data_IF_225324744805
#
_entry.id   IF_225324744805
#
_cell.length_a   1.000
_cell.length_b   1.000
_cell.length_c   1.000
_cell.angle_alpha   90.00
_cell.angle_beta   90.00
_cell.angle_gamma   90.00
#
_symmetry.space_group_name_H-M   'P 1'
#
loop_
_entity.id
_entity.type
_entity.pdbx_description
1 polymer ?
#
# COMPACT_ATOMS: atom_id res chain seq x y z
N UNK A 1 23.47 23.31 -7.20
CA UNK A 1 22.32 22.88 -5.96
C UNK A 1 22.85 22.17 -5.00
N UNK A 2 24.05 21.39 -4.90
CA UNK A 2 24.86 20.94 -4.03
C UNK A 2 24.91 22.08 -2.87
N UNK A 3 25.37 23.21 -3.32
CA UNK A 3 25.73 24.13 -2.21
C UNK A 3 24.28 25.09 -1.54
N UNK A 4 23.15 24.54 -1.41
CA UNK A 4 22.34 25.00 -0.69
C UNK A 4 22.11 23.63 0.12
N UNK A 5 21.86 22.81 -0.07
CA UNK A 5 22.17 21.49 0.67
C UNK A 5 23.11 21.26 1.81
N UNK A 6 24.62 21.57 1.55
CA UNK A 6 25.59 21.87 2.14
C UNK A 6 25.80 23.10 3.08
N UNK A 7 25.16 24.10 3.06
CA UNK A 7 24.84 25.46 3.75
C UNK A 7 23.52 25.18 4.86
N UNK A 8 22.60 24.41 4.67
CA UNK A 8 21.44 24.04 5.40
C UNK A 8 22.47 22.57 6.44
N UNK A 9 23.17 21.66 5.89
CA UNK A 9 23.79 20.86 6.29
C UNK A 9 25.05 21.18 7.76
N UNK A 10 25.48 22.62 7.19
CA UNK A 10 26.27 23.22 7.88
C UNK A 10 25.47 24.29 8.87
N UNK A 11 24.70 24.58 8.72
CA UNK A 11 23.34 25.69 9.72
C UNK A 11 23.08 24.73 10.78
N UNK A 12 22.55 23.72 10.22
CA UNK A 12 22.15 22.28 11.27
C UNK A 12 23.20 21.94 12.16
N UNK A 13 24.22 21.71 11.63
CA UNK A 13 25.34 21.31 12.53
C UNK A 13 26.02 22.65 13.59
N UNK A 14 25.98 23.47 12.91
CA UNK A 14 26.37 24.69 13.83
C UNK A 14 26.23 24.94 15.29
N UNK A 15 25.16 24.36 16.08
CA UNK A 15 24.21 24.44 17.17
C UNK A 15 24.74 23.06 17.74
N UNK A 16 25.30 21.87 16.86
CA UNK A 16 25.34 20.45 17.60
C UNK A 16 26.79 19.72 16.95
N UNK A 17 27.38 20.41 16.58
CA UNK A 17 28.74 19.98 15.69
C UNK A 17 28.74 18.71 14.73
N UNK A 18 27.64 18.41 14.65
CA UNK A 18 27.48 17.16 13.54
C UNK A 18 26.19 17.47 12.90
N UNK A 19 26.05 17.23 11.61
CA UNK A 19 24.80 17.20 10.91
C UNK A 19 23.58 16.48 10.98
N UNK A 20 22.82 17.23 11.49
CA UNK A 20 21.43 16.68 11.71
C UNK A 20 20.51 15.85 11.39
N UNK A 21 20.85 16.16 9.78
CA UNK A 21 20.31 15.16 8.34
C UNK A 21 21.56 14.63 7.66
N UNK A 22 21.67 13.61 6.95
CA UNK A 22 22.45 13.20 6.00
C UNK A 22 21.75 12.50 4.57
N UNK A 23 21.38 13.33 3.97
CA UNK A 23 20.24 12.98 3.11
C UNK A 23 21.31 12.24 2.03
N UNK A 24 20.88 10.75 1.31
CA UNK A 24 21.46 9.89 0.33
C UNK A 24 21.19 10.24 -1.00
N UNK A 25 20.22 11.37 -1.45
CA UNK A 25 19.61 12.01 -2.34
C UNK A 25 19.16 13.68 -2.39
N UNK A 26 19.60 14.66 -3.09
CA UNK A 26 19.33 15.83 -3.35
C UNK A 26 18.10 16.11 -2.66
N UNK A 27 17.42 16.84 -1.89
CA UNK A 27 16.03 17.34 -1.47
C UNK A 27 15.69 18.38 -2.03
N UNK A 28 15.11 17.76 -3.45
CA UNK A 28 14.45 18.54 -4.51
C UNK A 28 13.33 18.16 -4.59
N UNK A 29 12.15 18.31 -4.88
CA UNK A 29 10.95 18.09 -5.60
C UNK A 29 10.96 17.59 -7.15
N UNK A 30 10.64 16.10 -7.29
CA UNK A 30 10.79 15.68 -8.63
C UNK A 30 8.97 15.78 -8.86
N UNK A 31 9.03 15.95 -10.71
CA UNK A 31 7.89 16.22 -10.97
C UNK A 31 7.35 15.29 -11.43
N UNK A 32 7.14 13.69 -10.81
CA UNK A 32 6.86 12.88 -10.50
C UNK A 32 6.52 12.02 -9.28
N UNK A 33 5.29 11.42 -8.99
CA UNK A 33 5.29 10.60 -7.73
C UNK A 33 5.19 9.52 -7.75
N UNK A 34 5.57 8.34 -6.20
CA UNK A 34 5.37 7.03 -6.67
C UNK A 34 4.26 6.36 -6.90
N UNK A 35 4.03 5.33 -7.86
CA UNK A 35 3.03 4.65 -7.96
C UNK A 35 2.67 4.12 -6.69
N UNK A 36 1.40 3.70 -6.51
CA UNK A 36 0.39 3.25 -5.26
C UNK A 36 1.45 1.71 -5.57
N UNK A 37 1.41 1.40 -4.59
CA UNK A 37 1.93 -0.19 -4.06
C UNK A 37 0.42 -0.92 -4.28
N UNK A 38 0.49 -2.12 -4.66
CA UNK A 38 -0.55 -3.01 -4.80
C UNK A 38 -0.50 -3.43 -3.47
N UNK A 39 -1.81 -3.54 -2.34
CA UNK A 39 -2.13 -4.40 -1.31
C UNK A 39 -1.41 -6.05 -1.74
N UNK A 40 -0.46 -6.64 -0.70
CA UNK A 40 -0.24 -7.84 -0.92
C UNK A 40 -1.18 -8.94 -0.28
N UNK A 41 -1.39 -10.14 -1.17
CA UNK A 41 -2.95 -10.83 -1.11
C UNK A 41 -2.68 -11.26 0.87
N UNK A 42 -4.19 -10.80 1.49
CA UNK A 42 -4.08 -11.53 2.18
C UNK A 42 -4.91 -12.91 2.00
N UNK A 43 -4.18 -13.51 3.56
CA UNK A 43 -5.36 -15.26 3.58
C UNK A 43 -6.69 -14.76 3.67
N UNK A 44 -7.71 -14.85 2.75
CA UNK A 44 -9.28 -14.52 3.26
C UNK A 44 -9.95 -15.99 3.74
N UNK A 45 -11.15 -15.84 4.42
CA UNK A 45 -11.64 -16.49 5.06
C UNK A 45 -10.94 -17.72 6.08
N UNK A 46 -9.95 -17.27 6.75
CA UNK A 46 -8.95 -17.83 8.23
C UNK A 46 -10.30 -18.89 8.94
N UNK A 47 -11.10 -17.53 9.65
CA UNK A 47 -11.62 -18.27 10.54
C UNK A 47 -12.77 -19.23 10.10
N UNK A 48 -13.44 -19.03 9.13
CA UNK A 48 -14.14 -19.81 8.40
C UNK A 48 -13.61 -21.57 8.21
N UNK A 49 -12.51 -21.14 7.78
CA UNK A 49 -11.26 -22.26 7.43
C UNK A 49 -11.07 -23.42 9.15
N UNK A 50 -10.75 -22.43 9.77
CA UNK A 50 -10.46 -22.61 11.23
C UNK A 50 -11.85 -23.32 12.10
N UNK A 51 -12.49 -23.06 11.73
CA UNK A 51 -13.97 -23.47 12.67
C UNK A 51 -14.31 -25.10 11.59
N UNK A 52 -14.10 -24.87 10.37
CA UNK A 52 -14.17 -26.36 9.30
C UNK A 52 -13.05 -27.56 10.20
N UNK A 53 -12.15 -26.91 9.82
CA UNK A 53 -10.92 -27.78 10.73
C UNK A 53 -10.92 -28.58 11.90
N UNK A 54 -11.81 -28.02 12.86
CA UNK A 54 -12.09 -28.23 13.96
C UNK A 54 -13.45 -29.08 13.98
N UNK A 55 -14.10 -29.10 12.80
CA UNK A 55 -15.10 -30.05 12.86
C UNK A 55 -14.94 -31.55 12.23
N UNK A 56 -13.70 -30.98 11.63
CA UNK A 56 -13.58 -32.39 10.67
C UNK A 56 -12.17 -33.11 11.78
N UNK A 57 -11.53 -32.29 12.66
CA UNK A 57 -10.87 -33.03 13.36
C UNK A 57 -11.50 -33.83 14.51
N UNK A 58 -13.29 -33.48 15.09
CA UNK A 58 -13.80 -34.38 16.02
C UNK A 58 -14.25 -35.56 14.90
N UNK A 59 -14.80 -35.10 13.61
CA UNK A 59 -15.21 -35.99 13.49
C UNK A 59 -14.74 -36.82 11.95
N UNK A 60 -13.92 -37.00 12.39
CA UNK A 60 -12.72 -38.04 11.36
C UNK A 60 -12.88 -37.84 9.72
N UNK A 61 -13.14 -36.33 9.69
CA UNK A 61 -12.61 -35.56 8.06
C UNK A 61 -14.16 -36.18 7.39
N UNK A 62 -15.23 -36.00 8.10
CA UNK A 62 -16.35 -36.85 7.11
C UNK A 62 -17.49 -35.18 6.82
N UNK A 63 -16.75 -35.38 5.57
CA UNK A 63 -17.68 -33.94 5.28
C UNK A 63 -19.28 -33.87 5.70
N UNK A 64 -20.31 -35.09 5.50
CA UNK A 64 -21.30 -35.13 5.98
C UNK A 64 -21.47 -34.59 7.08
N UNK A 65 -20.96 -34.71 8.09
CA UNK A 65 -20.89 -34.30 9.36
C UNK A 65 -20.68 -33.31 9.65
N UNK A 66 -19.84 -31.89 8.78
CA UNK A 66 -19.53 -31.20 9.03
C UNK A 66 -19.89 -30.30 8.10
N UNK A 67 -21.15 -30.46 6.96
CA UNK A 67 -21.80 -29.67 6.09
C UNK A 67 -22.02 -28.21 6.07
N UNK A 68 -22.53 -27.84 7.52
CA UNK A 68 -23.04 -26.52 8.33
C UNK A 68 -21.22 -25.86 7.85
N UNK A 69 -20.26 -26.25 8.22
CA UNK A 69 -18.83 -25.62 8.14
C UNK A 69 -18.01 -25.66 6.90
N UNK A 70 -18.68 -26.59 6.01
CA UNK A 70 -18.29 -27.00 4.96
C UNK A 70 -18.73 -25.89 3.57
N UNK A 71 -19.98 -25.31 4.19
CA UNK A 71 -21.06 -24.23 3.39
C UNK A 71 -20.59 -22.73 3.79
N UNK A 72 -20.83 -22.72 5.20
CA UNK A 72 -19.82 -21.35 5.44
C UNK A 72 -19.09 -21.26 4.96
N UNK A 73 -18.08 -21.55 5.11
CA UNK A 73 -16.55 -21.92 4.32
C UNK A 73 -16.08 -21.54 2.71
N UNK A 74 -17.82 -22.71 1.93
CA UNK A 74 -17.60 -22.07 0.68
C UNK A 74 -18.29 -20.65 0.39
N UNK A 75 -19.30 -20.25 1.25
CA UNK A 75 -19.95 -18.96 1.08
C UNK A 75 -18.76 -17.86 1.17
N UNK A 76 -18.15 -17.86 2.39
CA UNK A 76 -17.03 -16.97 2.53
C UNK A 76 -15.99 -16.62 1.07
N UNK A 77 -15.46 -18.20 1.03
CA UNK A 77 -14.56 -18.19 -0.48
C UNK A 77 -15.15 -17.77 -2.02
N UNK A 78 -16.45 -17.52 -1.80
CA UNK A 78 -17.57 -17.06 -3.04
C UNK A 78 -17.77 -15.37 -3.16
N UNK A 79 -17.57 -15.13 -1.65
CA UNK A 79 -17.97 -13.51 -1.18
C UNK A 79 -16.30 -12.92 -1.73
N UNK A 80 -15.34 -13.54 -1.05
CA UNK A 80 -13.89 -12.84 -1.12
C UNK A 80 -13.56 -13.11 -2.59
N UNK A 81 -13.83 -14.30 -3.22
CA UNK A 81 -13.50 -13.93 -5.10
C UNK A 81 -14.77 -12.79 -5.94
N UNK A 82 -15.19 -12.10 -4.93
CA UNK A 82 -16.57 -11.93 -6.02
C UNK A 82 -15.96 -10.13 -5.31
N UNK A 83 -15.41 -10.02 -4.25
CA UNK A 83 -14.49 -9.18 -3.84
C UNK A 83 -13.86 -8.48 -4.48
N UNK A 84 -12.79 -9.19 -4.70
CA UNK A 84 -11.22 -9.30 -5.17
C UNK A 84 -11.62 -8.55 -6.79
N UNK A 85 -12.87 -9.39 -7.68
CA UNK A 85 -12.47 -9.17 -9.00
C UNK A 85 -13.36 -7.33 -8.61
N UNK A 86 -14.30 -7.10 -7.86
CA UNK A 86 -14.72 -5.63 -7.86
C UNK A 86 -14.09 -4.51 -7.30
N UNK A 87 -12.81 -5.27 -6.15
CA UNK A 87 -11.93 -4.13 -6.29
C UNK A 87 -10.78 -3.74 -6.91
N UNK A 88 -10.59 -4.62 -8.15
CA UNK A 88 -9.59 -4.44 -9.51
C UNK A 88 -9.99 -3.05 -10.25
N UNK A 89 -11.72 -3.02 -10.17
CA UNK A 89 -12.17 -1.88 -10.58
C UNK A 89 -12.18 -0.43 -9.72
N UNK A 90 -13.12 -0.56 -8.75
CA UNK A 90 -13.23 0.40 -7.58
C UNK A 90 -11.87 0.77 -7.21
N UNK A 91 -10.64 0.68 -7.16
CA UNK A 91 -9.34 1.41 -7.02
C UNK A 91 -9.07 2.50 -7.69
N UNK A 92 -9.54 2.71 -8.60
CA UNK A 92 -9.50 4.02 -9.11
C UNK A 92 -10.28 5.39 -8.63
N UNK A 93 -11.46 5.35 -7.82
CA UNK A 93 -12.21 6.11 -7.41
C UNK A 93 -12.26 6.35 -5.75
N UNK A 94 -12.08 5.25 -5.02
CA UNK A 94 -12.05 5.42 -3.71
C UNK A 94 -11.08 6.11 -3.11
N UNK A 95 -10.94 7.40 -2.57
CA UNK A 95 -10.38 8.37 -1.21
C UNK A 95 -10.02 9.89 -2.39
N UNK A 96 -10.54 10.79 -1.68
CA UNK A 96 -10.45 12.47 -2.36
C UNK A 96 -8.76 12.23 -2.71
N UNK A 97 -7.54 11.97 -3.16
CA UNK A 97 -6.68 11.66 -3.63
C UNK A 97 -6.54 11.86 -5.28
N UNK A 98 -5.67 12.16 -6.12
CA UNK A 98 -5.74 11.94 -7.70
C UNK A 98 -4.63 10.53 -7.64
N UNK A 99 -5.32 9.69 -8.54
CA UNK A 99 -4.28 9.13 -9.19
C UNK A 99 -2.79 9.39 -9.62
N UNK A 100 -1.85 8.46 -9.33
CA UNK A 100 -0.26 8.94 -9.18
C UNK A 100 -0.34 8.98 -10.88
N UNK A 101 -1.12 8.46 -12.07
CA UNK A 101 -1.21 9.27 -12.82
C UNK A 101 -1.36 10.55 -13.26
N UNK A 102 -2.68 10.99 -12.99
CA UNK A 102 -3.18 12.23 -12.93
C UNK A 102 -2.21 13.52 -12.60
N UNK A 103 -1.79 12.93 -10.76
CA UNK A 103 -0.71 13.85 -10.41
C UNK A 103 0.51 14.26 -11.15
N UNK A 104 0.78 12.89 -11.65
CA UNK A 104 2.61 12.75 -12.38
C UNK A 104 2.10 13.78 -13.55
N UNK A 105 0.79 14.01 -14.48
CA UNK A 105 0.28 14.69 -15.67
C UNK A 105 0.42 16.18 -14.92
N UNK A 106 -0.50 16.79 -14.15
CA UNK A 106 -0.06 18.23 -13.54
C UNK A 106 1.16 18.67 -13.16
N UNK A 107 1.66 17.57 -12.23
CA UNK A 107 3.60 18.12 -11.66
C UNK A 107 4.25 17.96 -13.15
N UNK A 108 3.95 17.51 -14.14
CA UNK A 108 4.78 17.54 -15.48
C UNK A 108 4.38 18.69 -16.29
N UNK A 109 3.62 19.64 -16.00
CA UNK A 109 2.95 20.68 -16.82
C UNK A 109 3.67 21.98 -15.85
N UNK A 110 3.71 21.24 -14.68
CA UNK A 110 4.13 22.75 -13.54
C UNK A 110 5.20 22.21 -12.77
N UNK A 111 6.22 22.23 -13.30
CA UNK A 111 7.76 21.35 -13.19
C UNK A 111 8.31 22.31 -12.35
N UNK A 112 9.19 21.85 -10.67
CA UNK A 112 9.81 22.67 -10.05
C UNK A 112 10.73 23.28 -10.98
N UNK A 113 11.01 24.38 -10.91
CA UNK A 113 12.27 25.53 -11.12
C UNK A 113 13.32 24.87 -10.36
N UNK A 114 14.19 24.30 -10.67
CA UNK A 114 15.47 23.83 -9.99
C UNK A 114 16.98 24.71 -10.33
N UNK A 115 16.81 26.06 -10.85
CA UNK A 115 17.66 27.20 -11.37
C UNK A 115 16.71 28.16 -10.74
N UNK A 116 17.30 29.17 -10.27
CA UNK A 116 17.05 30.97 -10.64
C UNK A 116 16.73 31.15 -12.00
N UNK A 117 16.22 32.10 -12.62
CA UNK A 117 15.98 32.58 -13.34
C UNK A 117 17.00 33.85 -13.54
#
# INVERSE_FOLDING_TARGET
>A
MAAFQEKVSRLLSRRDGKPVLKPNKPLVLRDAVANRQLKKGEATCITEMSVLMACWKQNNFVDGLCSKEVKTFYTCVKKSQAAMKNKSEQTSLQGGRLHPKQATTLLKRFSNLCTEI
#
